data_IF_267115222049
#
_entry.id   IF_267115222049
#
_cell.length_a   1.000
_cell.length_b   1.000
_cell.length_c   1.000
_cell.angle_alpha   90.00
_cell.angle_beta   90.00
_cell.angle_gamma   90.00
#
_symmetry.space_group_name_H-M   'P 1'
#
loop_
_entity.id
_entity.type
_entity.pdbx_description
1 polymer ?
#
# COMPACT_ATOMS: atom_id res chain seq x y z
N UNK A 1 15.57 -4.99 19.77
CA UNK A 1 15.70 -3.50 19.16
C UNK A 1 14.76 -3.48 17.55
N UNK A 2 15.74 -4.38 16.31
CA UNK A 2 15.13 -4.28 15.53
C UNK A 2 13.56 -5.10 15.36
N UNK A 3 13.36 -6.56 15.78
CA UNK A 3 12.26 -6.98 15.85
C UNK A 3 11.05 -6.25 16.03
N UNK A 4 11.21 -5.48 17.72
CA UNK A 4 10.58 -4.46 18.35
C UNK A 4 9.98 -3.35 17.17
N UNK A 5 10.53 -2.77 16.51
CA UNK A 5 9.99 -2.11 15.82
C UNK A 5 10.00 -2.56 14.87
N UNK A 6 10.05 -2.86 13.96
CA UNK A 6 9.65 -3.94 12.84
C UNK A 6 7.60 -3.91 13.33
N UNK A 7 7.81 -4.62 14.51
CA UNK A 7 6.33 -5.28 15.56
C UNK A 7 5.77 -3.82 15.30
N UNK A 8 6.09 -2.70 15.95
CA UNK A 8 5.75 -1.61 16.56
C UNK A 8 5.02 -0.52 15.07
N UNK A 9 5.91 -0.48 14.11
CA UNK A 9 5.79 -0.10 12.93
C UNK A 9 4.79 -0.89 12.35
N UNK A 10 4.57 -1.90 12.14
CA UNK A 10 3.60 -3.21 11.94
C UNK A 10 2.18 -2.41 12.17
N UNK A 11 2.13 -2.63 13.33
CA UNK A 11 0.86 -1.80 14.23
C UNK A 11 0.35 -1.04 13.94
N UNK A 12 1.35 -0.19 13.97
CA UNK A 12 0.70 1.21 13.53
C UNK A 12 0.57 1.18 11.76
N UNK A 13 0.79 0.48 10.90
CA UNK A 13 0.87 0.48 9.63
C UNK A 13 -0.49 0.15 9.19
N UNK A 14 -0.87 -1.25 9.77
CA UNK A 14 -2.09 -1.92 9.89
C UNK A 14 -2.91 -0.56 10.26
N UNK A 15 -3.22 -0.16 11.50
CA UNK A 15 -4.05 1.28 12.07
C UNK A 15 -4.09 2.14 11.10
N UNK A 16 -3.26 2.37 10.62
CA UNK A 16 -3.49 3.41 9.55
C UNK A 16 -4.37 2.73 8.15
N UNK A 17 -3.95 1.63 7.72
CA UNK A 17 -4.80 0.74 6.96
C UNK A 17 -6.22 0.84 7.24
N UNK A 18 -6.39 0.25 8.33
CA UNK A 18 -7.86 0.22 9.12
C UNK A 18 -8.40 1.05 9.44
N UNK A 19 -8.53 2.58 9.52
CA UNK A 19 -8.88 4.31 9.87
C UNK A 19 -8.61 4.54 8.09
N UNK A 20 -7.84 4.48 7.22
CA UNK A 20 -7.83 5.09 5.78
C UNK A 20 -9.11 4.04 4.66
N UNK A 21 -9.11 2.71 4.69
CA UNK A 21 -9.79 2.19 4.65
C UNK A 21 -11.75 1.93 4.31
N UNK A 22 -11.68 2.60 5.93
CA UNK A 22 -13.10 2.55 6.24
C UNK A 22 -13.38 3.79 6.35
N UNK A 23 -12.83 5.04 6.24
CA UNK A 23 -13.28 6.22 5.74
C UNK A 23 -13.15 6.54 4.29
N UNK A 24 -12.62 5.72 3.52
CA UNK A 24 -12.56 6.04 2.26
C UNK A 24 -13.76 5.17 1.58
N UNK A 25 -13.74 4.15 2.40
CA UNK A 25 -15.22 2.78 2.00
C UNK A 25 -16.78 3.66 2.50
N UNK A 26 -16.57 4.20 3.69
CA UNK A 26 -17.49 4.86 4.05
C UNK A 26 -18.25 6.51 3.40
N UNK A 27 -17.43 6.96 2.85
CA UNK A 27 -17.84 8.25 1.83
C UNK A 27 -18.00 7.47 0.67
N UNK A 28 -17.39 6.63 0.15
CA UNK A 28 -18.11 6.32 -1.40
C UNK A 28 -19.09 5.11 -1.23
N UNK A 29 -19.92 5.27 -0.82
CA UNK A 29 -21.20 4.55 -1.19
C UNK A 29 -21.37 3.55 -2.41
N UNK A 30 -20.19 2.67 -2.37
CA UNK A 30 -20.04 1.40 -3.35
C UNK A 30 -19.85 0.16 -3.09
N UNK A 31 -19.80 -1.07 -3.86
CA UNK A 31 -19.53 -2.20 -2.94
C UNK A 31 -17.84 -2.56 -3.60
N UNK A 32 -17.35 -1.80 -4.78
CA UNK A 32 -16.18 -2.04 -5.21
C UNK A 32 -15.39 -1.42 -4.18
N UNK A 33 -14.18 -2.01 -4.22
CA UNK A 33 -13.09 -1.59 -2.89
C UNK A 33 -12.32 -0.89 -2.74
N UNK A 34 -12.34 0.45 -3.19
CA UNK A 34 -11.72 2.01 -3.19
C UNK A 34 -10.98 2.05 -1.88
N UNK A 35 -11.38 1.35 -1.14
CA UNK A 35 -10.29 1.63 0.07
C UNK A 35 -9.17 0.67 0.32
N UNK A 36 -9.51 -0.41 -0.04
CA UNK A 36 -8.52 -1.24 -0.33
C UNK A 36 -6.78 -1.25 -1.72
N UNK A 37 -7.78 -0.30 -2.49
CA UNK A 37 -7.31 0.45 -3.83
C UNK A 37 -6.46 1.36 -3.87
N UNK A 38 -6.84 2.28 -3.01
CA UNK A 38 -6.49 3.29 -2.29
C UNK A 38 -4.93 3.66 -1.80
N UNK A 39 -5.43 2.54 0.20
CA UNK A 39 -4.19 2.17 0.44
C UNK A 39 -3.17 1.66 -0.24
N UNK A 40 -3.29 0.81 -1.04
CA UNK A 40 -2.16 0.06 -2.08
C UNK A 40 -1.92 1.11 -2.63
N UNK A 41 -2.08 1.71 -3.59
CA UNK A 41 -1.76 2.84 -4.23
C UNK A 41 -1.10 3.94 -3.54
N UNK A 42 -1.25 4.34 -2.48
CA UNK A 42 -0.80 5.67 -1.76
C UNK A 42 0.36 4.74 -1.00
N UNK A 43 0.28 3.32 -0.60
CA UNK A 43 1.40 2.63 -0.20
C UNK A 43 3.01 2.29 -1.33
N UNK A 44 2.30 1.98 -2.43
CA UNK A 44 3.49 1.70 -3.59
C UNK A 44 3.81 3.33 -3.60
N UNK A 45 3.10 4.53 -3.73
CA UNK A 45 3.58 5.99 -3.88
C UNK A 45 5.08 6.03 -2.86
N UNK A 46 4.69 5.96 -1.79
CA UNK A 46 5.17 6.22 -0.92
C UNK A 46 6.57 5.59 -0.32
N UNK A 47 6.37 3.89 -0.92
CA UNK A 47 7.58 3.25 -0.32
C UNK A 47 8.73 3.35 -1.44
N UNK A 48 7.87 3.70 -2.65
CA UNK A 48 9.05 4.04 -3.71
C UNK A 48 9.47 5.44 -3.24
N UNK A 49 8.81 6.72 -3.56
CA UNK A 49 9.68 7.69 -2.94
C UNK A 49 10.49 7.92 -1.09
N UNK A 50 10.26 7.01 -0.59
CA UNK A 50 10.56 7.02 0.89
C UNK A 50 11.73 5.89 0.98
N UNK A 51 11.85 4.64 0.38
CA UNK A 51 12.79 3.68 0.09
C UNK A 51 13.73 4.76 -0.87
N UNK A 52 13.55 4.95 -1.45
CA UNK A 52 14.46 5.44 -3.15
C UNK A 52 15.66 6.70 -1.89
N UNK A 53 15.06 7.79 -1.23
CA UNK A 53 15.33 8.88 -0.55
C UNK A 53 16.74 7.95 0.26
N UNK A 54 16.06 6.90 0.97
CA UNK A 54 17.14 6.88 1.63
C UNK A 54 18.03 5.89 1.49
N UNK A 55 18.03 5.17 0.36
CA UNK A 55 18.96 4.75 -0.11
C UNK A 55 20.22 6.20 -0.77
N UNK A 56 19.36 7.39 -1.60
CA UNK A 56 19.83 8.12 -2.06
C UNK A 56 20.53 9.32 -1.16
N UNK A 57 20.50 9.84 -0.49
CA UNK A 57 20.46 11.01 0.31
C UNK A 57 20.40 10.77 1.86
N UNK A 58 19.77 9.29 2.38
CA UNK A 58 19.77 9.98 4.46
C UNK A 58 20.45 8.28 4.70
N UNK A 59 21.33 8.49 5.68
CA UNK A 59 22.21 7.91 5.98
C UNK A 59 20.94 7.22 7.34
N UNK A 60 20.42 6.43 7.31
CA UNK A 60 19.34 5.62 8.00
C UNK A 60 19.88 4.19 8.53
N UNK A 61 19.73 3.77 9.88
CA UNK A 61 20.21 3.03 10.55
C UNK A 61 19.45 1.81 10.02
N UNK A 62 19.97 0.40 9.41
CA UNK A 62 19.56 -0.83 8.57
C UNK A 62 17.77 -1.20 9.29
N UNK A 63 17.90 -1.05 10.74
CA UNK A 63 16.74 -1.53 11.67
C UNK A 63 15.22 -0.50 11.57
N UNK A 64 15.67 1.15 11.30
CA UNK A 64 14.57 1.83 10.85
C UNK A 64 14.14 1.74 9.38
N UNK A 65 15.05 1.38 8.77
CA UNK A 65 14.71 1.24 6.85
C UNK A 65 13.78 0.03 7.04
N UNK A 66 14.17 -1.12 8.02
CA UNK A 66 13.18 -2.11 8.21
C UNK A 66 11.98 -1.98 8.59
N UNK A 67 11.83 -1.27 9.66
CA UNK A 67 10.92 -0.90 10.19
C UNK A 67 9.67 -0.28 9.67
N UNK A 68 10.24 0.52 9.14
CA UNK A 68 9.36 1.70 8.00
C UNK A 68 8.46 0.93 6.75
N UNK A 69 9.78 -0.23 5.77
CA UNK A 69 9.37 -0.49 4.24
C UNK A 69 9.08 -1.43 5.23
N UNK A 70 9.24 -2.79 5.66
CA UNK A 70 8.35 -3.79 6.31
C UNK A 70 7.29 -3.99 7.45
N UNK A 71 7.57 -3.23 8.26
CA UNK A 71 6.70 -2.86 9.44
C UNK A 71 5.54 -2.16 9.36
N UNK A 72 6.14 -0.78 9.04
CA UNK A 72 4.70 0.30 8.54
C UNK A 72 3.92 -0.32 6.98
N UNK A 73 4.88 0.16 5.63
CA UNK A 73 4.38 -0.59 4.83
C UNK A 73 3.70 -1.66 4.48
N UNK A 74 4.65 -2.80 4.80
CA UNK A 74 3.86 -4.25 5.03
C UNK A 74 2.75 -4.31 6.05
N UNK A 75 2.05 -3.69 6.87
CA UNK A 75 0.90 -3.71 7.42
C UNK A 75 -0.05 -2.97 6.70
N UNK A 76 0.94 -1.62 6.33
CA UNK A 76 -0.62 -0.81 5.67
C UNK A 76 -0.84 -1.09 4.63
N UNK A 77 -0.05 -1.57 3.42
CA UNK A 77 -0.79 -2.49 2.11
C UNK A 77 -1.03 -3.97 2.47
N UNK A 78 -1.64 -4.21 1.31
CA UNK A 78 -2.52 -5.67 1.34
C UNK A 78 -2.89 -6.38 0.42
N UNK A 79 -1.83 -7.68 0.19
CA UNK A 79 -2.55 -8.69 -1.27
C UNK A 79 -3.19 -9.46 -0.84
N UNK A 80 -3.45 -9.89 0.20
CA UNK A 80 -4.49 -11.08 0.51
C UNK A 80 -6.26 -10.30 0.88
N UNK A 81 -6.24 -9.11 1.17
CA UNK A 81 -7.60 -7.90 0.77
C UNK A 81 -8.49 -8.20 -0.31
N UNK A 82 -6.95 -7.60 -1.26
CA UNK A 82 -6.96 -7.75 -2.71
C UNK A 82 -7.40 -8.85 -3.45
N UNK A 83 -6.66 -10.06 -3.43
CA UNK A 83 -7.16 -11.36 -3.75
C UNK A 83 -8.44 -11.67 -3.29
N UNK A 84 -8.98 -11.77 -1.99
CA UNK A 84 -10.26 -11.86 -0.97
C UNK A 84 -11.41 -10.85 -2.27
N UNK A 85 -11.17 -9.75 -2.67
CA UNK A 85 -11.87 -8.84 -2.55
C UNK A 85 -12.12 -9.16 -4.32
N UNK A 86 -11.09 -9.68 -5.38
CA UNK A 86 -11.33 -9.57 -6.20
C UNK A 86 -11.74 -11.06 -7.00
N UNK A 87 -11.46 -11.96 -5.95
CA UNK A 87 -12.13 -13.54 -5.94
C UNK A 87 -13.92 -13.79 -5.51
N UNK A 88 -14.07 -12.58 -5.14
CA UNK A 88 -15.66 -12.28 -4.51
C UNK A 88 -16.02 -11.86 -5.82
N UNK A 89 -15.75 -10.60 -6.34
CA UNK A 89 -16.33 -10.25 -7.97
C UNK A 89 -16.66 -11.19 -8.68
N UNK A 90 -15.50 -11.91 -8.85
CA UNK A 90 -15.82 -12.95 -9.98
C UNK A 90 -16.34 -14.22 -9.56
N UNK A 91 -16.74 -14.42 -8.37
CA UNK A 91 -17.52 -15.66 -8.20
C UNK A 91 -19.00 -14.80 -8.10
N UNK A 92 -19.10 -14.19 -7.71
CA UNK A 92 -20.15 -12.99 -8.33
C UNK A 92 -21.16 -12.87 -9.89
N UNK A 93 -20.00 -13.11 -10.38
CA UNK A 93 -19.76 -13.10 -11.84
C UNK A 93 -19.78 -11.65 -12.17
N UNK A 94 -19.22 -10.56 -11.19
CA UNK A 94 -18.86 -9.37 -11.85
C UNK A 94 -17.60 -8.78 -12.38
N UNK A 95 -17.58 -9.33 -13.96
CA UNK A 95 -16.58 -9.95 -14.21
C UNK A 95 -15.13 -8.86 -14.76
N UNK A 96 -16.38 -7.69 -15.16
CA UNK A 96 -15.63 -6.50 -15.89
C UNK A 96 -14.95 -5.67 -14.43
N UNK A 97 -16.08 -5.81 -13.18
CA UNK A 97 -15.22 -5.20 -11.86
C UNK A 97 -13.75 -5.47 -11.46
N UNK A 98 -13.99 -6.82 -11.41
CA UNK A 98 -12.89 -7.76 -11.12
C UNK A 98 -11.71 -7.28 -11.97
N UNK A 99 -11.85 -7.72 -13.10
CA UNK A 99 -10.42 -7.61 -14.02
C UNK A 99 -9.92 -5.58 -14.13
N UNK A 100 -11.25 -4.29 -13.97
CA UNK A 100 -10.49 -3.39 -13.61
C UNK A 100 -9.82 -3.56 -12.59
N UNK A 101 -10.36 -4.01 -11.36
CA UNK A 101 -9.91 -3.57 -10.07
C UNK A 101 -8.50 -4.00 -10.18
N UNK A 102 -8.32 -5.39 -10.66
CA UNK A 102 -7.23 -5.85 -10.89
C UNK A 102 -5.89 -5.30 -11.88
N UNK A 103 -6.54 -5.03 -12.92
CA UNK A 103 -5.49 -3.57 -14.03
C UNK A 103 -5.39 -2.70 -12.74
N UNK A 104 -6.31 -1.62 -12.45
CA UNK A 104 -5.97 -0.83 -12.00
C UNK A 104 -4.84 -0.91 -10.69
N UNK A 105 -5.14 -1.95 -9.37
CA UNK A 105 -4.18 -2.29 -8.63
C UNK A 105 -2.78 -2.56 -9.09
N UNK A 106 -2.47 -3.18 -10.23
CA UNK A 106 -1.23 -4.00 -10.70
C UNK A 106 -0.47 -2.40 -11.56
N UNK A 107 -1.31 -1.97 -12.74
CA UNK A 107 -0.84 -0.94 -13.40
C UNK A 107 -0.59 0.75 -12.73
N UNK A 108 -1.35 1.41 -11.83
CA UNK A 108 -1.32 2.26 -11.13
C UNK A 108 -0.30 2.14 -9.93
N UNK A 109 -0.80 1.20 -9.55
CA UNK A 109 0.45 0.75 -8.36
C UNK A 109 2.30 0.56 -8.62
N UNK A 110 2.22 0.17 -10.26
CA UNK A 110 3.70 -0.10 -10.40
C UNK A 110 3.98 1.62 -10.85
N UNK A 111 2.89 2.09 -11.64
CA UNK A 111 3.06 3.42 -12.16
C UNK A 111 3.76 4.57 -10.87
N UNK A 112 3.08 4.06 -9.62
CA UNK A 112 2.84 5.23 -8.64
C UNK A 112 4.35 4.61 -7.53
N UNK A 113 4.99 3.32 -8.22
CA UNK A 113 5.75 2.87 -7.26
C UNK A 113 7.24 3.66 -8.07
N UNK A 114 7.07 3.90 -9.89
CA UNK A 114 8.23 4.62 -10.22
C UNK A 114 8.08 6.13 -9.78
N UNK A 115 6.91 6.77 -10.08
CA UNK A 115 6.63 8.11 -10.04
C UNK A 115 7.49 8.44 -8.62
N UNK A 116 7.09 7.64 -7.42
CA UNK A 116 7.95 7.70 -6.12
C UNK A 116 9.20 8.05 -6.39
N UNK A 117 10.10 6.83 -6.99
CA UNK A 117 11.43 7.07 -7.27
C UNK A 117 12.35 8.09 -8.00
N UNK A 118 11.16 8.49 -8.72
CA UNK A 118 11.72 8.96 -9.96
C UNK A 118 11.84 10.72 -8.79
N UNK A 119 10.77 10.79 -8.50
CA UNK A 119 10.54 12.21 -7.36
C UNK A 119 11.76 12.11 -6.52
N UNK A 120 11.87 11.07 -5.00
CA UNK A 120 13.22 10.98 -4.38
C UNK A 120 14.72 11.23 -5.43
N UNK A 121 14.70 10.78 -6.46
CA UNK A 121 15.63 11.02 -7.30
C UNK A 121 16.19 12.89 -7.93
N UNK A 122 15.08 13.38 -7.76
CA UNK A 122 15.36 14.97 -7.89
C UNK A 122 15.85 15.75 -6.55
N UNK A 123 15.74 15.20 -5.24
CA UNK A 123 16.14 15.42 -4.10
C UNK A 123 17.55 15.03 -4.09
#
# INVERSE_FOLDING_TARGET
MKLFLIGMFGAIGTLARYGLQGVVQFNVASTFPYGTLLVNLTGCFFLGLLGQITLNRIIMPPEWRMAIAIGFFGGYTTFSSFGWETAKMLEAGEWLRGTAYVAASVILGLLLSVAGIRLANRF
#
